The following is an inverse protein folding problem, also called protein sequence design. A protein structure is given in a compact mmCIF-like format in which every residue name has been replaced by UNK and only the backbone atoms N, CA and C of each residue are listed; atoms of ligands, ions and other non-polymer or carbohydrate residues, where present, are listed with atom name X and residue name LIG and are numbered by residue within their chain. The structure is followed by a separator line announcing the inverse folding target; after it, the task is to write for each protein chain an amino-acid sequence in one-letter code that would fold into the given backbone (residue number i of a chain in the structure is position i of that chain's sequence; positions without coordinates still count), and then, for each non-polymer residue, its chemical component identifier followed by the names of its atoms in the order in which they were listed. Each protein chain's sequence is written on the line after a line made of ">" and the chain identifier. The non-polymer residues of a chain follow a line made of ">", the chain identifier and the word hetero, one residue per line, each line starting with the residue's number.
data_IF_404944325122
#
_entry.id   IF_404944325122
#
_cell.length_a   1.000
_cell.length_b   1.000
_cell.length_c   1.000
_cell.angle_alpha   90.00
_cell.angle_beta   90.00
_cell.angle_gamma   90.00
#
_symmetry.space_group_name_H-M   'P 1'
#
loop_
_entity.id
_entity.type
_entity.pdbx_description
1 polymer ?
#
# COMPACT_ATOMS: atom_id res chain seq x y z
N UNK A 1 -10.76 -15.95 -19.23
CA UNK A 1 -9.49 -16.07 -18.75
C UNK A 1 -8.81 -15.20 -19.57
N UNK A 2 -8.60 -13.50 -19.18
CA UNK A 2 -7.14 -13.29 -19.47
C UNK A 2 -6.04 -13.52 -19.24
N UNK A 3 -5.07 -13.93 -20.00
CA UNK A 3 -3.61 -14.70 -20.06
C UNK A 3 -2.98 -13.64 -20.18
N UNK A 4 -2.09 -12.92 -19.18
CA UNK A 4 -1.11 -12.10 -19.39
C UNK A 4 0.60 -12.99 -19.90
N UNK A 5 0.70 -12.26 -21.15
CA UNK A 5 2.08 -13.11 -21.65
C UNK A 5 3.19 -11.98 -21.30
N UNK A 6 4.31 -12.51 -20.55
CA UNK A 6 5.34 -11.15 -19.94
C UNK A 6 6.33 -11.73 -21.09
N UNK A 7 7.08 -10.47 -21.57
CA UNK A 7 8.05 -10.47 -22.39
C UNK A 7 8.85 -9.09 -21.64
N UNK A 8 10.07 -9.83 -21.06
CA UNK A 8 11.48 -8.96 -20.46
C UNK A 8 12.18 -8.53 -21.71
N UNK A 9 13.03 -7.44 -21.37
CA UNK A 9 14.18 -6.97 -21.91
C UNK A 9 15.01 -6.17 -21.49
N UNK A 10 16.61 -5.78 -21.61
CA UNK A 10 17.35 -5.21 -21.46
C UNK A 10 17.53 -3.88 -22.37
N UNK A 11 17.29 -2.70 -22.12
CA UNK A 11 17.55 -1.81 -23.06
C UNK A 11 18.68 -0.29 -22.95
N UNK A 12 19.05 0.55 -23.74
CA UNK A 12 19.97 1.75 -23.38
C UNK A 12 18.86 2.99 -24.10
N UNK A 13 18.82 3.92 -22.93
CA UNK A 13 18.74 5.03 -23.48
C UNK A 13 19.38 6.10 -22.95
N UNK A 14 20.31 7.19 -23.90
CA UNK A 14 20.95 8.52 -23.32
C UNK A 14 19.50 9.45 -22.91
N UNK A 15 19.43 10.34 -21.96
CA UNK A 15 18.26 10.76 -21.54
C UNK A 15 17.92 12.14 -22.37
N UNK A 16 16.57 12.57 -23.24
CA UNK A 16 15.78 13.62 -23.39
C UNK A 16 14.93 14.54 -21.95
N UNK A 17 15.34 15.31 -21.92
CA UNK A 17 14.59 16.49 -20.89
C UNK A 17 13.25 16.54 -21.93
N UNK A 18 12.20 16.31 -21.36
CA UNK A 18 10.86 17.16 -22.08
C UNK A 18 10.47 17.66 -20.73
N UNK A 19 10.58 18.76 -20.58
CA UNK A 19 9.26 19.80 -19.95
C UNK A 19 7.65 19.97 -20.28
N UNK A 20 7.13 19.15 -19.13
CA UNK A 20 5.52 19.39 -19.54
C UNK A 20 5.01 20.31 -18.32
N UNK A 21 3.81 21.13 -18.94
CA UNK A 21 3.14 22.21 -18.73
C UNK A 21 1.90 21.74 -17.40
N UNK A 22 1.47 22.77 -16.70
CA UNK A 22 0.72 22.29 -15.42
C UNK A 22 -0.50 22.80 -16.53
N UNK A 23 -1.60 21.74 -16.28
CA UNK A 23 -3.20 21.83 -16.32
C UNK A 23 -3.80 21.33 -15.19
N UNK A 24 -4.34 22.27 -14.49
CA UNK A 24 -5.64 22.62 -13.32
C UNK A 24 -7.05 22.07 -13.92
N UNK A 25 -8.02 20.96 -13.50
CA UNK A 25 -9.41 21.26 -14.05
C UNK A 25 -9.57 21.32 -12.15
N UNK A 26 -10.34 23.10 -12.06
CA UNK A 26 -11.24 22.65 -10.74
C UNK A 26 -12.71 21.87 -11.12
N UNK A 27 -13.15 20.45 -10.38
CA UNK A 27 -14.27 20.27 -10.83
C UNK A 27 -15.18 20.39 -9.66
N UNK A 28 -16.62 21.34 -9.79
CA UNK A 28 -17.20 21.52 -9.36
C UNK A 28 -18.54 19.82 -8.05
N UNK A 29 -18.32 19.77 -7.44
CA UNK A 29 -19.13 18.70 -6.84
C UNK A 29 -20.71 19.18 -6.49
N UNK A 30 -21.53 18.87 -7.19
CA UNK A 30 -22.62 19.09 -6.49
C UNK A 30 -23.74 17.28 -6.31
N UNK A 31 -23.98 17.21 -4.90
CA UNK A 31 -23.98 16.24 -4.24
C UNK A 31 -24.82 15.76 -4.21
N UNK A 32 -25.42 14.67 -4.17
CA UNK A 32 -26.50 13.83 -3.69
C UNK A 32 -26.51 12.18 -2.68
N UNK A 33 -26.70 12.71 -1.57
CA UNK A 33 -26.42 11.44 -0.78
C UNK A 33 -27.73 10.32 -0.76
N UNK A 34 -27.12 9.28 -0.77
CA UNK A 34 -28.08 7.65 0.17
C UNK A 34 -27.24 7.03 1.03
N UNK A 35 -27.59 6.33 1.48
CA UNK A 35 -27.28 5.84 3.09
C UNK A 35 -26.84 4.80 3.66
N UNK A 36 -25.75 4.57 4.23
CA UNK A 36 -25.44 3.45 4.95
C UNK A 36 -23.40 3.55 5.21
N UNK A 37 -23.17 5.28 5.35
CA UNK A 37 -21.82 5.08 5.65
C UNK A 37 -21.97 5.51 7.36
N UNK A 38 -20.28 4.69 7.64
CA UNK A 38 -20.15 4.83 8.57
C UNK A 38 -19.84 5.90 9.28
N UNK A 39 -20.41 6.08 10.41
CA UNK A 39 -20.94 7.67 10.95
C UNK A 39 -19.67 8.36 11.12
N UNK A 40 -19.40 9.33 10.11
CA UNK A 40 -18.07 10.34 10.66
C UNK A 40 -18.58 10.86 11.71
N UNK A 41 -17.83 10.94 12.81
CA UNK A 41 -17.90 12.12 13.92
C UNK A 41 -17.96 13.54 13.45
N UNK A 42 -18.53 13.87 14.23
CA UNK A 42 -19.31 15.41 14.36
C UNK A 42 -17.69 15.81 14.72
N UNK A 43 -16.86 16.68 14.24
CA UNK A 43 -15.60 17.67 13.92
C UNK A 43 -15.58 18.13 15.51
N UNK A 44 -16.97 18.40 15.89
CA UNK A 44 -17.15 19.21 17.63
C UNK A 44 -17.01 17.84 18.77
N UNK A 45 -17.14 16.93 18.38
CA UNK A 45 -18.14 15.98 19.18
C UNK A 45 -16.84 14.70 19.37
N UNK A 46 -15.97 14.37 18.67
CA UNK A 46 -14.94 12.91 18.75
C UNK A 46 -14.57 13.11 19.53
N UNK A 47 -15.20 11.78 20.68
CA UNK A 47 -14.59 10.95 21.74
C UNK A 47 -12.82 11.38 21.36
N UNK A 48 -11.90 11.75 21.58
CA UNK A 48 -10.24 11.90 21.35
C UNK A 48 -9.59 11.34 23.33
N UNK A 49 -8.82 10.50 22.67
CA UNK A 49 -8.58 10.16 24.46
C UNK A 49 -6.66 10.44 24.03
N UNK A 50 -5.56 10.73 24.64
CA UNK A 50 -4.33 10.63 24.38
C UNK A 50 -3.98 9.33 25.20
N UNK A 51 -2.99 9.05 24.53
CA UNK A 51 -2.65 7.61 25.79
C UNK A 51 -0.86 7.25 25.10
N UNK A 52 -0.07 6.42 26.16
CA UNK A 52 0.98 5.93 25.58
C UNK A 52 0.80 4.70 24.76
N UNK A 53 1.94 4.45 23.24
CA UNK A 53 1.30 3.39 22.51
C UNK A 53 0.82 2.05 22.92
N UNK A 54 2.10 1.81 24.17
CA UNK A 54 1.46 0.61 25.02
C UNK A 54 0.32 0.38 26.05
N UNK A 55 0.00 1.45 25.76
CA UNK A 55 -1.97 0.94 26.42
C UNK A 55 -2.84 0.80 25.24
N UNK A 56 -2.41 0.75 23.90
CA UNK A 56 -3.11 0.52 22.74
C UNK A 56 -3.00 -1.37 22.77
N UNK A 57 -4.23 -1.58 22.13
CA UNK A 57 -4.30 -2.91 21.51
C UNK A 57 -4.34 -3.26 19.83
N UNK A 58 -3.50 -3.84 19.50
CA UNK A 58 -3.54 -4.59 18.01
C UNK A 58 -5.04 -5.09 18.27
N UNK A 59 -5.67 -4.97 16.73
CA UNK A 59 -7.02 -6.00 16.18
C UNK A 59 -6.50 -6.54 15.26
N UNK A 60 -5.24 -6.78 14.74
CA UNK A 60 -4.38 -7.42 13.63
C UNK A 60 -3.01 -8.38 14.19
N UNK A 61 -2.77 -8.89 13.55
CA UNK A 61 -1.44 -10.20 13.61
C UNK A 61 -0.35 -9.23 12.77
N UNK A 62 -0.30 -8.48 11.71
CA UNK A 62 0.77 -8.54 10.98
C UNK A 62 0.92 -6.98 10.91
N UNK A 63 1.52 -6.51 9.91
CA UNK A 63 1.82 -5.19 9.25
C UNK A 63 2.86 -5.23 7.90
N UNK A 64 2.68 -4.60 7.14
CA UNK A 64 4.09 -4.68 5.74
C UNK A 64 5.22 -4.07 6.33
N UNK A 65 6.09 -4.73 6.19
CA UNK A 65 7.58 -4.12 7.06
C UNK A 65 8.53 -3.30 6.77
N UNK A 66 7.93 -3.77 5.17
CA UNK A 66 8.76 -2.53 4.03
C UNK A 66 8.13 -1.23 3.86
N UNK A 67 6.55 -1.26 4.28
CA UNK A 67 5.76 0.16 4.48
C UNK A 67 7.07 0.84 5.71
N UNK A 68 7.27 0.30 6.67
CA UNK A 68 7.65 0.80 8.02
C UNK A 68 8.87 1.40 7.73
N UNK A 69 9.55 0.41 6.60
CA UNK A 69 11.00 0.69 6.44
C UNK A 69 11.32 1.71 5.43
N UNK A 70 10.38 2.15 4.62
CA UNK A 70 10.14 3.10 3.50
C UNK A 70 9.91 4.49 4.24
N UNK A 71 9.48 4.57 5.93
CA UNK A 71 8.89 5.66 6.32
C UNK A 71 9.82 5.78 7.28
N UNK A 72 10.50 4.82 7.82
CA UNK A 72 11.95 5.21 8.58
C UNK A 72 12.83 5.59 8.28
N UNK A 73 13.05 5.48 6.75
CA UNK A 73 14.36 5.86 6.08
C UNK A 73 13.95 7.57 5.63
N UNK A 74 12.63 7.69 5.22
CA UNK A 74 12.10 9.10 4.62
C UNK A 74 12.21 9.76 6.07
N UNK A 75 12.42 9.63 7.34
CA UNK A 75 12.15 10.03 8.79
C UNK A 75 14.01 10.59 8.64
N UNK A 76 14.88 9.80 8.03
CA UNK A 76 16.42 9.88 8.88
C UNK A 76 16.80 11.14 7.58
N UNK A 77 15.98 10.85 6.18
CA UNK A 77 16.96 11.68 5.47
C UNK A 77 15.79 13.17 5.31
N UNK A 78 14.89 13.16 5.69
CA UNK A 78 14.01 14.31 6.32
C UNK A 78 12.91 14.36 7.46
N UNK A 79 13.64 14.35 8.40
CA UNK A 79 13.50 14.95 9.55
C UNK A 79 12.07 15.75 9.74
N UNK A 80 11.64 16.61 8.98
CA UNK A 80 10.49 17.49 9.00
C UNK A 80 9.13 16.66 8.81
N UNK A 81 9.15 15.35 8.08
CA UNK A 81 8.29 14.49 7.87
C UNK A 81 8.00 13.27 9.31
N UNK A 82 9.06 13.33 10.07
CA UNK A 82 8.95 12.96 11.49
C UNK A 82 7.89 13.73 12.17
N UNK A 83 8.49 15.37 12.16
CA UNK A 83 7.60 15.97 13.12
C UNK A 83 5.88 16.48 12.44
N UNK A 84 5.91 16.27 11.24
CA UNK A 84 4.80 16.15 10.59
C UNK A 84 3.55 15.50 10.29
N UNK A 85 4.02 14.16 10.84
CA UNK A 85 3.41 13.04 11.18
C UNK A 85 2.88 12.84 12.25
N UNK A 86 3.73 13.18 13.45
CA UNK A 86 3.47 13.70 14.89
C UNK A 86 2.39 14.52 14.62
N UNK A 87 2.23 15.69 14.21
CA UNK A 87 0.77 16.74 14.02
C UNK A 87 0.10 15.91 13.62
N UNK A 88 0.29 15.26 12.46
CA UNK A 88 -1.21 14.26 11.85
C UNK A 88 -1.64 13.30 12.40
N UNK A 89 -0.75 12.52 13.47
CA UNK A 89 -1.73 11.78 14.64
C UNK A 89 -2.13 12.71 15.23
N UNK A 90 -2.12 13.56 15.61
CA UNK A 90 -2.75 14.16 16.67
C UNK A 90 -3.96 15.18 16.08
N UNK A 91 -4.34 15.14 14.71
CA UNK A 91 -5.40 15.95 14.33
C UNK A 91 -4.83 17.59 13.72
N UNK A 92 -3.79 17.92 14.01
CA UNK A 92 -3.08 19.08 14.06
C UNK A 92 -2.52 19.45 12.91
N UNK A 93 -2.87 18.59 11.35
CA UNK A 93 -2.08 19.44 10.27
C UNK A 93 -1.01 18.50 9.95
N UNK A 94 -0.61 18.90 9.22
CA UNK A 94 1.10 17.94 8.48
C UNK A 94 2.18 19.25 8.32
N UNK A 95 1.52 19.83 8.95
CA UNK A 95 3.40 21.33 9.00
C UNK A 95 3.40 21.43 10.36
N UNK A 96 5.00 20.97 10.49
CA UNK A 96 5.51 21.33 12.10
C UNK A 96 6.52 22.14 12.20
N UNK A 97 6.75 23.06 12.95
CA UNK A 97 7.55 24.15 13.55
C UNK A 97 8.28 23.58 14.43
N UNK A 98 9.53 23.32 14.50
CA UNK A 98 10.56 22.49 15.18
C UNK A 98 12.23 23.14 14.47
N UNK A 99 12.65 23.06 15.88
CA UNK A 99 14.34 23.25 16.05
C UNK A 99 15.22 21.76 15.98
N UNK A 100 16.19 22.34 15.91
CA UNK A 100 17.87 21.14 16.01
C UNK A 100 17.87 20.77 17.66
N UNK A 101 16.58 21.40 18.42
CA UNK A 101 16.42 20.89 19.83
C UNK A 101 15.23 20.80 20.48
N UNK A 102 14.39 20.44 19.37
CA UNK A 102 12.93 19.79 19.12
C UNK A 102 13.48 18.34 19.78
N UNK A 103 12.77 17.83 20.58
CA UNK A 103 12.53 16.52 20.70
C UNK A 103 11.52 15.70 20.71
N UNK A 104 11.18 14.90 19.57
CA UNK A 104 9.96 14.02 19.29
C UNK A 104 9.07 13.30 20.22
N UNK A 105 9.48 13.30 20.94
CA UNK A 105 8.97 12.33 22.33
C UNK A 105 8.34 13.27 23.18
N UNK A 106 8.47 14.90 22.98
CA UNK A 106 7.88 15.70 24.12
C UNK A 106 7.14 17.17 22.98
N UNK A 107 6.27 17.00 23.07
CA UNK A 107 5.00 17.56 21.95
C UNK A 107 5.29 18.99 22.22
N UNK A 108 6.14 19.41 23.39
CA UNK A 108 6.24 20.93 24.07
C UNK A 108 7.58 21.59 23.01
N UNK A 109 8.32 20.53 22.71
CA UNK A 109 9.61 21.23 22.00
C UNK A 109 9.17 21.46 20.91
N UNK A 110 8.19 21.29 19.84
CA UNK A 110 7.89 21.76 18.81
C UNK A 110 6.22 22.74 18.51
N UNK A 111 5.76 23.03 17.51
CA UNK A 111 4.64 23.14 17.02
C UNK A 111 4.03 22.69 16.16
N UNK A 112 2.71 22.95 15.97
CA UNK A 112 1.92 22.34 14.90
C UNK A 112 1.29 23.44 13.60
N UNK A 113 1.44 23.94 13.14
CA UNK A 113 1.10 25.39 12.31
C UNK A 113 -0.51 25.26 12.04
N UNK A 114 -1.16 24.09 11.77
CA UNK A 114 -2.98 24.35 11.49
C UNK A 114 -3.40 24.52 13.06
N UNK A 115 -2.68 24.00 14.32
CA UNK A 115 -3.53 24.14 15.45
C UNK A 115 -2.87 23.61 16.47
N UNK A 116 -2.56 24.43 17.99
CA UNK A 116 -2.02 23.78 19.10
C UNK A 116 -3.59 22.95 19.66
N UNK A 117 -4.33 22.83 18.91
CA UNK A 117 -5.29 22.13 19.55
C UNK A 117 -5.14 20.27 19.18
N UNK A 118 -5.51 19.26 20.04
CA UNK A 118 -5.41 18.05 19.62
C UNK A 118 -6.53 18.21 18.99
N UNK A 119 -6.74 17.43 17.67
CA UNK A 119 -8.36 16.89 17.34
C UNK A 119 -8.97 18.01 16.76
N UNK A 120 -8.51 19.28 15.85
CA UNK A 120 -8.91 20.16 15.16
C UNK A 120 -9.34 19.49 13.37
N UNK A 121 -8.74 18.08 13.27
CA UNK A 121 -9.27 17.18 12.41
C UNK A 121 -9.12 15.76 12.55
N UNK A 122 -10.05 15.63 12.88
CA UNK A 122 -10.37 14.27 13.53
C UNK A 122 -10.57 13.03 12.96
N UNK A 123 -10.79 13.57 11.35
CA UNK A 123 -10.57 12.40 10.01
C UNK A 123 -9.31 12.12 9.79
N UNK A 124 -7.90 13.05 10.47
CA UNK A 124 -6.97 12.52 9.92
C UNK A 124 -6.34 11.34 10.75
N UNK A 125 -6.60 11.44 12.01
CA UNK A 125 -6.43 10.82 13.69
C UNK A 125 -6.54 9.29 12.84
N UNK A 126 -5.78 8.17 13.57
CA UNK A 126 -6.21 7.24 13.58
C UNK A 126 -6.64 6.92 14.80
N UNK A 127 -7.51 5.65 14.32
CA UNK A 127 -9.45 5.07 15.45
C UNK A 127 -9.11 3.77 16.08
N UNK A 128 -9.50 4.27 17.26
CA UNK A 128 -9.91 2.66 18.28
C UNK A 128 -11.35 2.61 18.71
N UNK A 129 -11.73 1.57 19.66
CA UNK A 129 -12.61 0.89 19.48
C UNK A 129 -12.37 0.82 21.36
N UNK A 130 -13.29 1.72 22.34
CA UNK A 130 -13.36 1.25 23.41
C UNK A 130 -14.00 -0.19 24.05
N UNK A 131 -13.11 -1.48 24.39
CA UNK A 131 -13.40 -2.49 24.78
C UNK A 131 -13.73 -2.65 26.15
N UNK A 132 -14.48 -3.77 26.48
CA UNK A 132 -14.07 -4.42 28.17
C UNK A 132 -13.35 -3.93 28.79
N UNK A 133 -13.77 -3.59 30.55
CA UNK A 133 -12.63 -2.98 31.10
C UNK A 133 -11.86 -1.82 31.08
N UNK A 134 -12.68 -0.63 29.71
CA UNK A 134 -12.20 0.64 29.16
C UNK A 134 -10.72 0.01 28.78
N UNK A 135 -10.53 -0.78 28.18
CA UNK A 135 -8.85 -1.04 27.36
C UNK A 135 -9.35 -0.84 25.75
N UNK A 136 -8.53 0.25 25.14
CA UNK A 136 -8.72 0.62 24.01
C UNK A 136 -7.92 -0.36 22.68
N UNK A 137 -8.55 -0.84 21.81
CA UNK A 137 -8.43 -1.66 20.37
C UNK A 137 -8.26 -0.90 19.37
N UNK A 138 -6.86 -1.01 18.91
CA UNK A 138 -6.72 0.18 17.79
C UNK A 138 -7.09 -0.68 16.27
N UNK A 139 -8.18 0.27 15.61
CA UNK A 139 -8.91 -0.32 14.33
C UNK A 139 -8.50 0.19 12.96
N UNK A 140 -7.45 1.55 13.05
CA UNK A 140 -6.24 1.97 12.29
C UNK A 140 -5.20 2.43 12.76
N UNK A 141 -4.15 2.72 12.00
CA UNK A 141 -3.36 3.45 12.50
C UNK A 141 -1.88 1.87 12.80
N UNK A 142 -2.08 0.89 12.74
CA UNK A 142 -1.00 -0.36 13.03
C UNK A 142 0.24 0.03 12.43
N UNK A 143 -0.03 0.54 11.36
CA UNK A 143 1.94 0.83 10.88
C UNK A 143 2.50 1.93 11.30
N UNK A 144 1.59 3.32 11.65
CA UNK A 144 1.93 4.45 12.04
C UNK A 144 2.37 4.57 13.87
N UNK A 145 1.73 3.24 14.36
CA UNK A 145 2.31 3.06 15.49
C UNK A 145 3.49 2.32 15.71
N UNK A 146 3.67 1.50 15.02
CA UNK A 146 4.70 0.29 14.59
C UNK A 146 5.81 1.64 14.17
N UNK A 147 5.79 2.38 13.49
CA UNK A 147 6.89 3.40 13.19
C UNK A 147 7.14 3.69 14.00
N UNK A 148 6.39 4.76 14.59
CA UNK A 148 6.70 5.37 15.93
C UNK A 148 7.29 4.73 16.96
N UNK A 149 6.51 3.51 17.38
CA UNK A 149 7.70 2.37 18.11
C UNK A 149 9.39 2.03 17.63
N UNK A 150 9.20 1.90 16.36
CA UNK A 150 10.40 1.50 16.00
C UNK A 150 11.60 3.10 15.84
N UNK A 151 11.17 4.49 15.66
CA UNK A 151 12.22 5.55 15.46
C UNK A 151 12.44 5.40 17.03
N UNK A 152 13.96 5.50 16.86
CA UNK A 152 14.97 5.27 17.86
C UNK A 152 14.86 6.59 19.34
N UNK A 153 14.32 7.53 18.53
CA UNK A 153 13.98 8.57 20.01
C UNK A 153 12.62 8.59 20.33
N UNK A 154 11.78 7.79 19.83
CA UNK A 154 10.33 7.75 19.93
C UNK A 154 10.39 6.38 20.97
N UNK A 155 9.43 5.44 20.59
CA UNK A 155 9.29 4.02 21.39
C UNK A 155 7.99 3.95 22.08
N UNK A 156 7.49 2.60 22.68
CA UNK A 156 6.09 2.32 23.60
C UNK A 156 5.59 3.51 24.19
N UNK A 157 5.85 4.25 25.24
CA UNK A 157 5.98 5.39 25.71
C UNK A 157 5.41 6.87 24.95
N UNK A 158 5.82 6.37 23.61
CA UNK A 158 5.06 8.01 22.83
C UNK A 158 3.98 7.59 23.21
N UNK A 159 3.31 9.03 22.96
CA UNK A 159 2.28 9.69 23.96
C UNK A 159 1.24 9.77 22.11
N UNK A 160 0.71 9.23 22.11
CA UNK A 160 -0.37 9.23 20.64
C UNK A 160 -1.31 9.21 20.94
N UNK A 161 -2.69 10.28 19.55
CA UNK A 161 -4.08 10.52 20.08
C UNK A 161 -4.25 9.66 19.20
N UNK A 162 -5.65 9.31 19.93
CA UNK A 162 -7.09 8.39 18.64
C UNK A 162 -7.75 8.72 19.09
N UNK A 163 -9.20 8.69 17.99
CA UNK A 163 -10.38 8.79 18.14
C UNK A 163 -10.87 7.56 18.21
N UNK A 164 -12.05 7.36 19.26
CA UNK A 164 -12.88 6.51 19.63
C UNK A 164 -14.22 6.74 19.08
N UNK A 165 -14.15 5.74 18.03
CA UNK A 165 -15.34 5.49 17.26
C UNK A 165 -16.53 4.88 17.88
N UNK A 166 -16.58 3.92 18.63
CA UNK A 166 -17.38 3.20 19.65
C UNK A 166 -16.73 3.13 20.96
N UNK A 167 -17.87 2.50 21.99
CA UNK A 167 -17.67 2.38 23.21
C UNK A 167 -18.84 0.96 23.50
N UNK A 168 -18.06 -0.02 23.74
CA UNK A 168 -18.59 -1.39 23.78
C UNK A 168 -18.15 -2.05 24.90
N UNK A 169 -17.46 -0.87 26.26
CA UNK A 169 -17.24 -1.40 27.30
C UNK A 169 -18.41 -2.55 28.07
N UNK A 170 -19.45 -2.27 27.81
CA UNK A 170 -20.95 -2.75 28.19
C UNK A 170 -20.56 -4.37 27.55
N UNK A 171 -20.02 -4.77 26.66
CA UNK A 171 -19.76 -6.62 26.54
C UNK A 171 -18.53 -7.10 27.33
N UNK A 172 -19.16 -8.27 27.17
CA UNK A 172 -18.18 -9.55 27.98
C UNK A 172 -16.69 -9.51 26.93
N UNK A 173 -15.97 -10.35 27.37
CA UNK A 173 -14.18 -10.20 26.12
C UNK A 173 -14.90 -10.78 24.91
N UNK A 174 -15.90 -12.20 24.71
CA UNK A 174 -16.21 -12.71 23.91
C UNK A 174 -17.38 -11.97 22.84
N UNK A 175 -17.73 -11.71 23.82
CA UNK A 175 -19.39 -10.60 22.81
C UNK A 175 -18.51 -9.77 22.15
N UNK A 176 -17.47 -8.96 22.49
CA UNK A 176 -16.42 -7.85 21.96
C UNK A 176 -16.00 -8.17 20.95
N UNK A 177 -14.82 -9.41 20.88
CA UNK A 177 -14.26 -9.76 19.48
C UNK A 177 -14.94 -10.23 18.79
N UNK A 178 -16.39 -11.00 18.95
CA UNK A 178 -17.27 -11.56 17.87
C UNK A 178 -17.83 -9.88 17.03
N UNK A 179 -18.49 -9.00 18.22
CA UNK A 179 -18.80 -7.53 17.57
C UNK A 179 -17.68 -6.68 16.57
N UNK A 180 -16.27 -6.88 16.53
CA UNK A 180 -15.26 -5.82 16.50
C UNK A 180 -15.54 -6.85 14.92
N UNK A 181 -15.53 -8.39 14.86
CA UNK A 181 -15.71 -8.97 13.46
C UNK A 181 -16.48 -8.60 13.09
N UNK A 182 -17.70 -8.91 13.25
CA UNK A 182 -19.01 -8.41 12.63
C UNK A 182 -19.28 -7.03 11.69
N UNK A 183 -18.27 -5.91 12.72
CA UNK A 183 -18.55 -4.93 12.14
C UNK A 183 -17.07 -4.35 11.16
N UNK A 184 -16.58 -4.97 11.19
CA UNK A 184 -15.32 -4.91 10.40
C UNK A 184 -14.08 -4.25 10.69
N UNK A 185 -14.03 -4.18 12.27
CA UNK A 185 -12.94 -3.60 12.80
C UNK A 185 -11.83 -4.34 13.66
N UNK A 186 -11.43 -5.60 12.97
CA UNK A 186 -10.39 -6.28 13.18
C UNK A 186 -9.97 -7.44 12.04
N UNK A 187 -8.83 -8.00 12.16
CA UNK A 187 -8.00 -8.78 10.73
C UNK A 187 -7.65 -10.64 11.57
N UNK A 188 -8.65 -11.08 11.56
CA UNK A 188 -8.58 -12.30 12.19
C UNK A 188 -7.19 -13.24 11.10
N UNK A 189 -6.64 -12.79 10.49
CA UNK A 189 -5.86 -13.60 9.87
C UNK A 189 -4.40 -13.32 10.36
N UNK A 190 -2.79 -14.53 9.98
CA UNK A 190 -1.90 -14.40 10.12
C UNK A 190 -1.40 -13.67 8.91
N UNK A 191 -0.13 -13.17 8.70
CA UNK A 191 0.37 -12.91 7.84
C UNK A 191 0.90 -14.53 6.17
N UNK A 192 0.39 -14.96 6.94
CA UNK A 192 0.54 -16.33 5.89
C UNK A 192 -1.08 -16.54 5.05
N UNK A 193 -1.78 -15.61 5.70
CA UNK A 193 -3.14 -15.44 5.47
C UNK A 193 -4.38 -16.84 6.00
N UNK A 194 -3.87 -17.66 6.65
CA UNK A 194 -4.62 -17.96 8.06
C UNK A 194 -5.02 -18.05 8.70
N UNK A 195 -6.44 -18.57 8.70
CA UNK A 195 -7.58 -17.85 10.29
C UNK A 195 -6.77 -17.75 11.07
N UNK A 196 -6.77 -17.34 12.07
CA UNK A 196 -6.04 -17.53 13.62
C UNK A 196 -7.40 -16.70 14.16
N UNK A 197 -7.27 -17.19 15.95
CA UNK A 197 -8.06 -16.91 17.14
C UNK A 197 -7.60 -15.26 17.80
N UNK A 198 -8.49 -14.17 18.08
CA UNK A 198 -8.15 -13.12 18.95
C UNK A 198 -6.59 -13.59 20.19
N UNK A 199 -6.35 -14.42 20.40
CA UNK A 199 -5.82 -14.61 21.39
C UNK A 199 -4.42 -14.62 20.91
N UNK A 200 -4.01 -15.24 19.39
CA UNK A 200 -3.07 -15.06 18.83
C UNK A 200 -2.36 -13.90 18.14
N UNK A 201 -2.87 -12.37 18.45
CA UNK A 201 -2.80 -10.74 17.94
C UNK A 201 -1.97 -11.07 19.15
N UNK A 202 -0.90 -10.34 18.77
CA UNK A 202 0.31 -9.25 19.61
C UNK A 202 -0.22 -8.34 20.76
N UNK A 203 0.14 -8.43 21.53
CA UNK A 203 -0.30 -7.58 23.07
C UNK A 203 0.01 -5.95 22.54
N UNK A 204 1.68 -6.15 21.96
CA UNK A 204 2.22 -4.79 21.31
C UNK A 204 2.40 -4.71 19.61
N UNK A 205 2.81 -3.19 19.31
CA UNK A 205 3.20 -2.59 18.43
C UNK A 205 4.42 -3.18 18.13
N UNK A 206 5.04 -2.76 16.56
CA UNK A 206 5.97 -2.53 15.90
C UNK A 206 6.52 -3.79 15.29
N UNK A 207 7.94 -4.01 14.50
CA UNK A 207 8.12 -4.86 13.93
C UNK A 207 8.55 -5.90 14.93
N UNK A 208 8.86 -6.22 15.71
CA UNK A 208 9.80 -6.98 16.83
C UNK A 208 8.13 -7.99 16.81
N UNK A 209 7.33 -7.45 16.77
CA UNK A 209 6.04 -8.20 17.37
C UNK A 209 5.23 -8.87 16.07
N UNK A 210 4.89 -7.80 15.86
CA UNK A 210 3.64 -7.39 14.17
C UNK A 210 4.31 -8.36 13.54
N UNK A 211 4.12 -9.51 12.76
CA UNK A 211 4.47 -10.05 11.38
C UNK A 211 4.66 -9.72 10.01
N UNK A 212 5.42 -9.68 9.83
CA UNK A 212 5.66 -9.11 8.45
C UNK A 212 5.05 -9.72 7.38
N UNK A 213 4.02 -9.14 6.51
CA UNK A 213 3.12 -9.38 5.63
C UNK A 213 3.87 -8.69 4.07
N UNK A 214 4.12 -9.47 3.13
CA UNK A 214 4.97 -9.44 1.91
C UNK A 214 3.66 -8.41 0.98
N UNK A 215 2.75 -9.17 1.01
CA UNK A 215 1.57 -9.02 -0.03
C UNK A 215 1.15 -7.94 0.33
N UNK A 216 0.75 -7.75 2.10
CA UNK A 216 0.44 -6.26 2.15
C UNK A 216 1.01 -5.25 1.81
N UNK A 217 2.80 -5.49 1.68
CA UNK A 217 3.37 -4.45 1.45
C UNK A 217 3.45 -4.07 -0.21
N UNK A 218 3.11 -5.27 -0.80
CA UNK A 218 3.13 -5.05 -2.26
C UNK A 218 1.76 -3.98 -2.29
N UNK A 219 0.70 -4.47 -1.86
CA UNK A 219 -0.45 -3.94 -2.93
C UNK A 219 -0.50 -2.44 -1.77
N UNK A 220 0.42 -1.80 -0.70
CA UNK A 220 1.12 -0.44 -0.39
C UNK A 220 1.68 0.47 -0.91
N UNK A 221 2.85 -1.03 -1.98
CA UNK A 221 3.66 0.00 -2.88
C UNK A 221 2.92 0.18 -4.61
N UNK A 222 2.05 -0.66 -4.93
CA UNK A 222 0.89 -0.32 -6.52
C UNK A 222 0.32 0.37 -6.13
N UNK A 223 -0.18 0.83 -4.53
CA UNK A 223 -1.12 1.82 -4.38
C UNK A 223 -0.68 3.02 -5.14
N UNK A 224 -1.45 3.70 -5.63
CA UNK A 224 -1.44 5.31 -6.33
C UNK A 224 -0.99 4.81 -7.70
N UNK A 225 -0.53 3.53 -8.10
CA UNK A 225 -0.08 3.64 -9.52
C UNK A 225 -0.54 2.48 -10.64
N UNK A 226 -1.43 1.46 -10.08
CA UNK A 226 -2.35 0.48 -10.64
C UNK A 226 -3.77 0.53 -9.95
N UNK A 227 -3.58 0.78 -8.64
CA UNK A 227 -4.67 1.38 -7.97
C UNK A 227 -5.38 2.17 -6.85
N UNK A 228 -6.30 2.42 -6.62
CA UNK A 228 -6.95 3.24 -5.63
C UNK A 228 -7.21 2.72 -4.54
N UNK A 229 -8.03 3.31 -3.46
CA UNK A 229 -8.80 2.96 -2.58
C UNK A 229 -9.98 3.54 -3.34
N UNK A 230 -11.18 2.44 -3.00
CA UNK A 230 -12.13 2.21 -3.46
C UNK A 230 -13.05 3.39 -2.47
N UNK A 231 -13.95 4.24 -3.38
CA UNK A 231 -14.73 5.24 -2.96
C UNK A 231 -16.34 4.69 -3.17
N UNK A 232 -17.49 4.33 -1.97
CA UNK A 232 -16.92 4.72 -0.43
C UNK A 232 -15.95 3.51 -0.15
N UNK A 233 -14.84 4.10 0.80
CA UNK A 233 -13.52 3.23 1.79
C UNK A 233 -13.89 1.78 1.80
N UNK A 234 -13.50 0.63 1.39
CA UNK A 234 -14.06 -0.42 2.37
C UNK A 234 -13.21 -0.83 3.02
N UNK A 235 -13.31 -1.13 4.62
CA UNK A 235 -12.31 -1.70 5.36
C UNK A 235 -11.61 -2.66 4.88
N UNK A 236 -10.38 -2.79 4.91
CA UNK A 236 -9.21 -3.71 4.71
C UNK A 236 -9.25 -4.26 3.34
N UNK A 237 -9.63 -3.35 2.40
CA UNK A 237 -8.89 -3.30 0.94
C UNK A 237 -7.77 -3.81 0.56
N UNK A 238 -6.71 -3.29 1.21
CA UNK A 238 -5.23 -3.74 1.31
C UNK A 238 -5.16 -4.76 1.22
N UNK A 239 -5.63 -5.47 2.23
CA UNK A 239 -6.14 -7.11 2.91
C UNK A 239 -6.56 -7.98 2.07
N UNK A 240 -7.57 -7.84 1.43
CA UNK A 240 -8.34 -8.39 0.56
C UNK A 240 -7.48 -8.97 -1.08
N UNK A 241 -6.74 -7.73 -1.21
CA UNK A 241 -5.89 -7.90 -2.62
C UNK A 241 -4.87 -8.91 -2.03
N UNK A 242 -4.43 -8.61 -0.59
CA UNK A 242 -3.09 -9.51 -0.38
C UNK A 242 -3.77 -11.14 0.08
N UNK A 243 -4.61 -11.03 -0.10
CA UNK A 243 -5.07 -12.54 0.36
C UNK A 243 -5.34 -13.45 -1.30
N UNK A 244 -6.34 -12.59 -2.21
CA UNK A 244 -6.35 -12.50 -3.79
C UNK A 244 -4.89 -13.19 -3.67
N UNK A 245 -4.06 -12.24 -3.99
CA UNK A 245 -2.59 -12.73 -4.78
C UNK A 245 -1.54 -13.54 -3.85
N UNK A 246 -1.55 -13.85 -2.44
CA UNK A 246 -1.75 -14.72 -2.37
C UNK A 246 -1.64 -16.41 -2.73
N UNK A 247 -2.91 -16.54 -2.89
CA UNK A 247 -3.38 -17.63 -3.35
C UNK A 247 -2.96 -17.75 -5.06
N UNK A 248 -2.05 -17.29 -5.15
CA UNK A 248 -1.98 -17.88 -6.73
C UNK A 248 -0.45 -18.14 -7.17
N UNK A 249 -0.11 -19.35 -7.33
CA UNK A 249 1.09 -19.69 -7.61
C UNK A 249 2.00 -19.06 -8.56
N UNK A 250 2.00 -18.24 -9.54
CA UNK A 250 2.55 -17.83 -10.21
C UNK A 250 3.11 -16.32 -9.56
N UNK A 251 2.37 -15.72 -8.66
CA UNK A 251 2.78 -14.93 -7.72
C UNK A 251 3.49 -14.69 -6.55
N UNK A 252 4.09 -16.49 -6.07
CA UNK A 252 5.03 -16.66 -4.81
C UNK A 252 6.05 -15.61 -4.52
N UNK A 253 6.48 -15.46 -3.41
CA UNK A 253 7.35 -14.14 -2.86
C UNK A 253 8.41 -14.91 -3.41
N UNK A 254 9.35 -14.26 -3.85
CA UNK A 254 11.11 -14.27 -4.40
C UNK A 254 12.00 -14.10 -2.78
N UNK A 255 13.03 -14.78 -3.12
CA UNK A 255 14.05 -13.47 -2.60
C UNK A 255 13.89 -12.35 -2.72
N UNK A 256 13.12 -11.28 -1.47
CA UNK A 256 12.92 -9.98 -1.74
C UNK A 256 14.67 -8.89 -1.25
N UNK A 257 15.82 -9.47 -2.04
CA UNK A 257 16.96 -9.18 -1.80
C UNK A 257 17.65 -8.36 -2.40
N UNK A 258 17.20 -8.06 -3.66
CA UNK A 258 17.75 -7.06 -5.01
C UNK A 258 16.37 -6.10 -4.82
N UNK A 259 16.97 -5.23 -5.63
CA UNK A 259 15.74 -3.96 -5.95
C UNK A 259 14.98 -4.11 -7.20
N UNK A 260 15.98 -5.05 -8.14
CA UNK A 260 15.53 -6.00 -9.69
C UNK A 260 14.86 -6.79 -8.72
N UNK A 261 14.78 -8.06 -8.30
CA UNK A 261 13.94 -9.10 -7.97
C UNK A 261 12.78 -8.01 -7.64
N UNK A 262 12.87 -7.81 -6.57
CA UNK A 262 12.14 -7.24 -6.24
C UNK A 262 9.91 -6.26 -6.86
N UNK A 263 11.33 -4.97 -7.92
CA UNK A 263 10.58 -4.51 -8.85
C UNK A 263 9.82 -5.57 -10.08
N UNK A 264 10.63 -6.84 -10.35
CA UNK A 264 10.04 -7.59 -10.94
C UNK A 264 8.61 -8.30 -10.27
N UNK A 265 8.47 -8.76 -9.13
CA UNK A 265 7.46 -9.15 -8.35
C UNK A 265 7.13 -8.55 -7.82
N UNK A 266 6.87 -6.92 -8.12
CA UNK A 266 5.81 -6.02 -8.01
C UNK A 266 5.14 -5.75 -9.36
N UNK A 267 5.69 -5.46 -10.63
CA UNK A 267 5.07 -5.38 -11.95
C UNK A 267 4.30 -6.76 -12.46
N UNK A 268 4.44 -8.38 -11.44
CA UNK A 268 4.02 -9.01 -12.21
C UNK A 268 2.66 -8.97 -11.14
N UNK A 269 2.79 -8.43 -10.06
CA UNK A 269 1.54 -8.88 -9.65
C UNK A 269 0.49 -7.80 -9.66
N UNK A 270 1.49 -6.07 -10.31
CA UNK A 270 0.44 -5.71 -11.27
C UNK A 270 0.03 -5.72 -12.33
N UNK A 271 0.80 -6.38 -13.60
CA UNK A 271 -0.23 -6.89 -14.84
C UNK A 271 -1.06 -8.24 -14.23
N UNK A 272 -1.14 -8.56 -12.98
CA UNK A 272 -1.93 -9.61 -13.03
C UNK A 272 -3.00 -9.08 -12.15
N UNK A 273 -3.29 -8.07 -11.24
CA UNK A 273 -4.08 -7.24 -10.97
C UNK A 273 -5.07 -6.69 -12.03
N UNK A 274 -4.06 -5.76 -12.65
CA UNK A 274 -4.54 -5.45 -14.03
C UNK A 274 -5.41 -6.54 -15.05
N UNK A 275 -4.78 -7.45 -15.72
CA UNK A 275 -5.63 -8.51 -16.15
C UNK A 275 -6.89 -9.32 -15.38
N UNK A 276 -7.35 -9.08 -14.52
CA UNK A 276 -8.44 -9.73 -13.63
C UNK A 276 -9.62 -9.59 -14.25
N UNK A 277 -9.95 -10.62 -14.78
CA UNK A 277 -11.66 -10.97 -15.33
C UNK A 277 -12.93 -9.68 -14.22
N UNK A 278 -13.64 -9.11 -14.69
CA UNK A 278 -14.62 -7.85 -13.72
C UNK A 278 -15.19 -8.25 -12.74
N UNK A 279 -15.42 -9.53 -12.88
CA UNK A 279 -16.53 -10.61 -12.44
C UNK A 279 -15.62 -11.59 -10.99
N UNK A 280 -14.18 -11.42 -11.07
CA UNK A 280 -13.12 -11.89 -10.11
C UNK A 280 -13.58 -11.51 -8.62
N UNK A 281 -14.02 -12.33 -7.52
CA UNK A 281 -14.73 -11.89 -6.26
C UNK A 281 -13.21 -11.82 -5.39
N UNK A 282 -12.96 -10.68 -5.08
CA UNK A 282 -11.98 -10.24 -4.12
C UNK A 282 -12.42 -9.84 -2.82
N UNK A 283 -13.31 -8.96 -2.53
CA UNK A 283 -14.26 -8.05 -1.62
C UNK A 283 -14.92 -9.16 -0.89
N UNK A 284 -15.23 -8.76 0.05
CA UNK A 284 -16.03 -9.71 1.23
C UNK A 284 -17.15 -10.06 0.68
N UNK A 285 -18.25 -9.74 -0.04
CA UNK A 285 -19.20 -9.04 -0.78
C UNK A 285 -19.11 -9.83 -2.06
N UNK A 286 -18.23 -10.64 -2.34
CA UNK A 286 -18.18 -10.67 -3.97
C UNK A 286 -17.51 -9.39 -4.90
N UNK A 287 -17.51 -8.46 -4.49
CA UNK A 287 -16.93 -6.94 -5.37
C UNK A 287 -15.62 -7.43 -6.21
N UNK A 288 -15.93 -7.25 -7.44
CA UNK A 288 -14.82 -7.10 -8.19
C UNK A 288 -13.25 -6.34 -8.07
N UNK A 289 -12.87 -6.38 -8.84
CA UNK A 289 -11.10 -5.64 -9.51
C UNK A 289 -11.01 -4.36 -8.90
N UNK A 290 -12.50 -3.65 -10.21
CA UNK A 290 -13.09 -2.49 -10.04
C UNK A 290 -13.67 -1.79 -9.13
N UNK A 291 -14.65 -2.43 -8.28
CA UNK A 291 -14.91 -1.93 -7.14
C UNK A 291 -13.83 -1.97 -5.46
N UNK A 292 -13.25 -2.65 -6.03
CA UNK A 292 -11.95 -2.63 -5.10
C UNK A 292 -11.07 -2.06 -5.76
N UNK A 293 -10.79 -1.36 -6.43
CA UNK A 293 -10.39 0.32 -6.88
C UNK A 293 -8.98 -0.41 -7.82
N UNK A 294 -9.04 -1.42 -8.60
CA UNK A 294 -8.62 -0.97 -9.88
C UNK A 294 -8.70 0.23 -10.70
N UNK A 295 -7.60 0.72 -10.74
CA UNK A 295 -7.47 1.88 -11.83
C UNK A 295 -7.34 1.63 -13.36
N UNK A 296 -7.87 2.35 -14.48
CA UNK A 296 -7.97 2.02 -15.76
C UNK A 296 -6.75 1.97 -16.18
N UNK A 297 -6.69 1.39 -17.14
CA UNK A 297 -5.02 1.12 -18.04
C UNK A 297 -4.59 2.42 -18.18
N UNK A 298 -5.93 3.00 -18.48
CA UNK A 298 -4.80 4.85 -19.16
C UNK A 298 -4.53 5.66 -18.14
N UNK A 299 -4.69 5.54 -16.52
CA UNK A 299 -4.34 5.96 -15.40
C UNK A 299 -3.48 5.21 -14.88
N UNK A 300 -2.78 3.98 -15.05
CA UNK A 300 -1.74 3.32 -14.72
C UNK A 300 -0.30 4.20 -14.80
N UNK A 301 -0.04 3.88 -14.00
CA UNK A 301 1.62 4.82 -13.75
C UNK A 301 2.63 3.30 -14.12
N UNK A 302 3.85 4.04 -13.85
CA UNK A 302 4.76 3.17 -14.28
C UNK A 302 5.48 2.94 -13.02
N UNK A 303 5.66 1.36 -12.90
CA UNK A 303 6.06 0.96 -11.24
C UNK A 303 7.34 1.27 -10.70
N UNK A 304 8.22 1.71 -12.00
CA UNK A 304 9.74 2.20 -11.81
C UNK A 304 9.95 3.52 -11.21
N UNK A 305 8.93 3.94 -11.19
CA UNK A 305 8.40 5.33 -9.96
C UNK A 305 9.03 4.69 -8.58
N UNK A 306 8.67 3.05 -8.46
CA UNK A 306 9.12 3.09 -6.49
C UNK A 306 10.56 2.95 -6.66
N UNK A 307 11.13 2.82 -7.49
CA UNK A 307 12.88 2.67 -7.15
C UNK A 307 13.24 4.15 -7.77
N UNK A 308 12.97 5.26 -8.52
CA UNK A 308 13.58 6.33 -9.34
C UNK A 308 12.05 6.96 -9.63
N UNK A 309 11.81 8.40 -8.45
CA UNK A 309 10.72 9.18 -9.21
C UNK A 309 11.19 10.39 -8.91
N UNK A 310 11.43 11.00 -10.32
CA UNK A 310 11.40 12.49 -10.52
C UNK A 310 13.11 12.84 -10.53
N UNK A 311 13.74 11.25 -10.45
CA UNK A 311 15.35 11.43 -10.35
C UNK A 311 16.06 11.12 -8.89
N UNK A 312 14.84 10.97 -8.02
CA UNK A 312 15.06 10.65 -6.63
C UNK A 312 14.64 9.39 -6.24
N UNK A 313 15.30 8.90 -4.47
CA UNK A 313 14.96 7.42 -4.42
C UNK A 313 13.36 7.15 -4.16
N UNK A 314 12.64 6.53 -5.28
CA UNK A 314 11.25 6.13 -5.20
C UNK A 314 10.96 5.52 -3.52
N UNK A 315 9.61 5.28 -3.54
CA UNK A 315 9.01 4.57 -2.00
C UNK A 315 9.97 2.93 -1.96
N UNK A 316 10.21 2.35 -2.91
CA UNK A 316 10.90 0.86 -3.01
C UNK A 316 12.15 1.13 -2.38
N UNK A 317 12.78 2.08 -3.26
CA UNK A 317 14.11 2.65 -3.16
C UNK A 317 14.68 3.00 -1.42
N UNK A 318 14.02 3.61 -0.67
CA UNK A 318 14.25 4.22 0.44
C UNK A 318 13.77 3.17 1.19
N UNK A 319 12.46 1.88 1.40
CA UNK A 319 12.76 0.56 2.15
C UNK A 319 13.80 -0.20 2.12
N UNK A 320 14.37 -0.66 0.95
CA UNK A 320 15.46 -1.02 0.62
C UNK A 320 16.84 -0.55 1.27
N UNK A 321 16.90 0.55 1.27
CA UNK A 321 17.95 0.87 1.66
C UNK A 321 17.74 1.45 3.03
N UNK A 322 16.87 1.05 3.82
CA UNK A 322 16.69 1.03 5.42
C UNK A 322 16.99 -0.21 5.50
N UNK A 323 16.63 -1.25 4.93
CA UNK A 323 17.52 -2.65 5.33
C UNK A 323 19.14 -2.83 4.64
N UNK A 324 19.44 -1.93 4.10
CA UNK A 324 21.02 -1.88 3.58
C UNK A 324 21.18 -2.55 2.24
N UNK A 325 20.11 -2.84 1.59
CA UNK A 325 19.84 -3.44 0.37
C UNK A 325 20.19 -1.94 -0.55
N UNK A 326 21.35 -1.69 -1.37
CA UNK A 326 21.83 -0.90 -2.68
C UNK A 326 20.30 -1.21 -3.53
N UNK A 327 19.89 0.40 -3.54
CA UNK A 327 18.93 0.69 -4.70
C UNK A 327 18.37 2.07 -4.84
N UNK A 328 18.99 2.45 -6.54
CA UNK A 328 18.84 3.43 -6.60
C UNK A 328 18.36 3.66 -8.22
N UNK A 329 18.30 5.19 -8.59
CA UNK A 329 17.93 5.47 -10.17
C UNK A 329 19.11 4.62 -11.08
N UNK A 330 20.03 4.23 -11.09
CA UNK A 330 21.06 3.32 -11.61
C UNK A 330 21.15 2.04 -11.57
N UNK A 331 20.22 1.27 -10.79
CA UNK A 331 20.09 -0.03 -10.44
C UNK A 331 18.65 -0.62 -11.19
N UNK A 332 18.15 0.46 -11.99
CA UNK A 332 17.47 0.20 -13.38
C UNK A 332 18.27 0.10 -14.79
N UNK A 333 19.35 -0.88 -14.41
CA UNK A 333 20.22 -1.32 -15.44
C UNK A 333 18.62 -1.77 -17.03
N UNK A 334 18.47 -0.90 -17.86
CA UNK A 334 17.17 -0.67 -18.26
C UNK A 334 16.44 -1.83 -18.83
N UNK A 335 15.76 -2.42 -17.22
CA UNK A 335 15.17 -3.47 -17.85
C UNK A 335 13.45 -3.76 -17.86
N UNK A 336 12.70 -3.35 -18.72
CA UNK A 336 11.73 -3.49 -18.97
C UNK A 336 10.79 -4.74 -19.12
N UNK A 337 9.89 -5.05 -18.44
CA UNK A 337 8.65 -6.28 -18.64
C UNK A 337 7.68 -5.50 -18.89
N UNK A 338 7.29 -6.30 -19.89
CA UNK A 338 5.64 -5.44 -20.80
C UNK A 338 4.28 -6.82 -20.67
N UNK A 339 3.50 -6.85 -20.30
CA UNK A 339 2.11 -7.68 -20.17
C UNK A 339 1.51 -7.29 -21.19
N UNK A 340 1.56 -8.54 -22.35
CA UNK A 340 0.08 -8.63 -23.51
C UNK A 340 -0.86 -8.97 -22.75
N UNK A 341 -1.88 -8.20 -22.52
CA UNK A 341 -2.91 -8.19 -21.80
C UNK A 341 -3.97 -8.77 -23.56
N UNK A 342 -4.44 -9.88 -23.54
CA UNK A 342 -5.75 -10.41 -24.56
C UNK A 342 -7.27 -10.16 -23.82
N UNK A 343 -8.03 -9.00 -24.48
CA UNK A 343 -9.69 -9.05 -23.54
C UNK A 343 -10.04 -9.42 -25.18
N UNK A 344 -9.69 -9.19 -26.14
CA UNK A 344 -10.83 -9.71 -27.39
C UNK A 344 -11.75 -11.41 -27.67
N UNK A 345 -12.49 -11.14 -27.96
CA UNK A 345 -13.18 -12.58 -28.02
C UNK A 345 -12.50 -13.72 -29.11
N UNK A 346 -12.09 -12.92 -30.24
CA UNK A 346 -10.58 -13.45 -31.04
C UNK A 346 -9.98 -14.14 -30.07
N UNK A 347 -9.58 -14.20 -28.70
CA UNK A 347 -8.36 -14.94 -28.25
C UNK A 347 -9.23 -15.61 -27.01
N UNK A 348 -10.04 -15.81 -26.74
CA UNK A 348 -11.14 -16.73 -26.39
C UNK A 348 -10.39 -17.91 -26.26
N UNK A 349 -10.22 -19.01 -26.76
CA UNK A 349 -9.87 -20.31 -26.83
C UNK A 349 -8.24 -20.21 -26.58
N UNK A 350 -7.36 -19.02 -26.78
CA UNK A 350 -5.90 -18.58 -26.58
C UNK A 350 -5.61 -19.00 -24.84
N UNK A 351 -4.84 -20.01 -24.47
CA UNK A 351 -4.47 -20.18 -23.22
C UNK A 351 -2.86 -20.54 -22.84
N UNK A 352 -2.18 -20.57 -24.40
CA UNK A 352 -0.31 -20.50 -23.55
C UNK A 352 -0.15 -19.92 -24.74
N UNK A 353 1.06 -19.44 -25.06
CA UNK A 353 1.66 -19.31 -26.24
C UNK A 353 1.79 -19.86 -27.40
N UNK A 354 1.28 -21.34 -27.37
CA UNK A 354 1.59 -22.34 -28.03
C UNK A 354 0.34 -22.16 -28.86
N UNK A 355 -1.13 -21.80 -28.11
CA UNK A 355 -2.36 -21.76 -28.72
C UNK A 355 -1.99 -20.23 -29.64
N UNK A 356 -1.43 -19.44 -29.25
CA UNK A 356 -1.61 -17.76 -29.44
C UNK A 356 -0.77 -18.47 -30.85
N UNK A 357 0.58 -18.73 -30.93
CA UNK A 357 0.97 -18.80 -32.29
C UNK A 357 0.49 -20.24 -33.31
N UNK A 358 -0.11 -21.28 -32.53
CA UNK A 358 -0.91 -21.71 -33.41
C UNK A 358 -1.77 -21.13 -34.24
N UNK A 359 -2.82 -20.72 -33.63
CA UNK A 359 -4.02 -19.21 -33.92
C UNK A 359 -3.41 -18.73 -34.54
N UNK A 360 -2.61 -17.89 -34.36
CA UNK A 360 -2.09 -16.63 -34.92
C UNK A 360 -0.73 -16.82 -35.54
N UNK A 361 -0.38 -17.95 -36.30
CA UNK A 361 1.35 -18.11 -36.65
C UNK A 361 1.80 -16.73 -36.82
N UNK A 362 3.17 -16.39 -36.24
CA UNK A 362 3.87 -15.34 -36.31
C UNK A 362 3.71 -14.53 -35.15
N UNK A 363 2.82 -14.32 -34.56
CA UNK A 363 2.31 -13.11 -34.00
C UNK A 363 3.50 -12.82 -32.73
N UNK A 364 4.19 -14.42 -31.91
CA UNK A 364 5.03 -13.97 -31.11
C UNK A 364 6.37 -12.76 -31.60
N UNK A 365 6.50 -13.57 -33.07
CA UNK A 365 8.17 -12.93 -33.84
C UNK A 365 7.57 -11.39 -33.69
N UNK A 366 6.24 -11.01 -34.29
CA UNK A 366 5.83 -9.68 -34.61
C UNK A 366 6.21 -9.13 -33.55
N UNK A 367 5.12 -9.40 -32.17
CA UNK A 367 5.90 -8.91 -31.19
C UNK A 367 7.17 -8.39 -30.30
N UNK A 368 7.98 -9.92 -30.71
CA UNK A 368 9.10 -9.79 -30.18
C UNK A 368 10.15 -8.62 -31.63
N UNK A 369 9.95 -8.29 -32.51
CA UNK A 369 10.17 -7.82 -33.63
C UNK A 369 10.07 -6.15 -33.96
N UNK A 370 8.60 -6.05 -32.48
CA UNK A 370 8.29 -4.22 -32.51
C UNK A 370 9.46 -4.45 -31.35
N UNK A 371 9.36 -5.12 -30.20
CA UNK A 371 10.16 -4.55 -29.24
C UNK A 371 11.67 -4.92 -29.35
N UNK A 372 12.41 -4.98 -30.59
CA UNK A 372 13.48 -5.08 -30.78
C UNK A 372 13.69 -3.88 -31.75
N UNK A 373 12.56 -3.54 -32.14
CA UNK A 373 12.70 -2.19 -32.86
C UNK A 373 12.59 -0.74 -32.51
N UNK A 374 11.17 -0.77 -31.64
CA UNK A 374 10.44 0.44 -31.22
C UNK A 374 10.91 1.53 -30.70
N UNK A 375 12.42 1.53 -29.89
CA UNK A 375 13.51 2.76 -29.53
C UNK A 375 14.13 3.27 -30.69
N UNK A 376 14.00 2.60 -32.22
CA UNK A 376 14.46 3.34 -32.92
C UNK A 376 15.85 3.00 -33.85
N UNK A 377 16.64 3.41 -34.67
CA UNK A 377 17.97 3.18 -34.87
C UNK A 377 19.26 2.74 -34.16
N UNK A 378 19.01 4.07 -33.05
CA UNK A 378 19.76 4.61 -31.68
C UNK A 378 19.62 3.31 -30.35
N UNK A 379 18.55 2.80 -30.26
CA UNK A 379 17.84 1.98 -29.22
C UNK A 379 18.32 0.39 -29.54
N UNK A 380 18.95 0.09 -28.31
CA UNK A 380 19.91 -1.03 -28.01
C UNK A 380 18.65 -2.14 -27.03
N UNK A 381 17.57 -2.82 -27.76
CA UNK A 381 16.74 -3.83 -27.02
C UNK A 381 17.47 -5.25 -27.08
N UNK A 382 17.68 -6.04 -26.14
CA UNK A 382 18.39 -7.26 -25.92
C UNK A 382 18.05 -8.01 -24.75
N UNK A 383 18.02 -9.42 -24.89
CA UNK A 383 17.30 -10.47 -23.93
C UNK A 383 16.25 -10.57 -24.01
N UNK A 384 15.36 -10.74 -24.94
CA UNK A 384 14.16 -10.84 -24.66
C UNK A 384 13.64 -12.25 -24.55
N UNK A 385 12.67 -12.09 -23.76
CA UNK A 385 12.08 -13.85 -23.32
C UNK A 385 11.16 -13.49 -23.16
N UNK A 386 10.31 -14.76 -23.34
CA UNK A 386 8.52 -14.63 -23.46
C UNK A 386 8.78 -15.89 -22.49
N UNK A 387 8.00 -15.56 -21.09
CA UNK A 387 7.96 -16.41 -20.11
C UNK A 387 6.18 -16.77 -20.40
N UNK A 388 5.60 -17.49 -20.16
CA UNK A 388 4.28 -18.38 -19.91
C UNK A 388 3.97 -17.99 -18.44
N UNK A 389 2.44 -17.60 -18.07
CA UNK A 389 2.24 -17.38 -16.67
C UNK A 389 0.70 -18.66 -16.37
N UNK A 390 1.49 -19.88 -15.81
CA UNK A 390 -0.02 -20.78 -15.38
C UNK A 390 -1.28 -20.04 -15.10
#
# INVERSE_FOLDING_TARGET
>A
MRFVYQISCAESVRSLLMVKRFFCPLVLALGFLPPGVAQQADPQQADIVRVPISALHPTQAFIAHDQVNYTLQRYRIDQQKLFDDLCENRGQGDDAIFTAQSNPKDANSYRCRASDRIGTRPQEMKTAVRGPGNQLYLTDGHHTFSIFQDVDALGPDTEVAVVVTHDRSDLTEAAFWQWLQDSNLTWLYDANGQPIDQTQIPADFGRGTLADDPYRTAIYFLRDLVWERPQPALPFAEFYWAQHIRSQPHLQVPALNSSVTYLRWLERISGHMLALPADTAIGPDGQGPDAMGRMALTEVKDIVELLCDDGEPGRLALALAARGIAAGCADLGHHSEQAVLMDDPLYADTHTLADLNQQFPGITSIIETWFRNYKGASGNVTGLQWQEWP
#
